data_IF_669947258193
#
_entry.id   IF_669947258193
#
_cell.length_a   1.000
_cell.length_b   1.000
_cell.length_c   1.000
_cell.angle_alpha   90.00
_cell.angle_beta   90.00
_cell.angle_gamma   90.00
#
_symmetry.space_group_name_H-M   'P 1'
#
loop_
_entity.id
_entity.type
_entity.pdbx_description
1 polymer ?
#
# COMPACT_ATOMS: atom_id res chain seq x y z
N UNK A 1 13.45 -3.66 -35.27
CA UNK A 1 14.56 -3.48 -34.34
C UNK A 1 14.04 -3.10 -33.06
N UNK A 2 14.35 -3.34 -31.27
CA UNK A 2 13.79 -2.97 -30.60
C UNK A 2 14.64 -2.15 -30.17
N UNK A 3 14.09 -0.62 -29.89
CA UNK A 3 15.25 0.34 -29.31
C UNK A 3 14.98 0.63 -28.17
N UNK A 4 15.34 -0.07 -27.25
CA UNK A 4 15.49 -0.25 -25.79
C UNK A 4 16.79 0.10 -25.32
N UNK A 5 16.62 1.05 -24.49
CA UNK A 5 17.60 1.74 -23.75
C UNK A 5 17.89 1.36 -22.29
N UNK A 6 19.08 0.88 -21.62
CA UNK A 6 18.73 0.99 -20.17
C UNK A 6 19.29 2.22 -19.58
N UNK A 7 18.75 2.67 -18.43
CA UNK A 7 18.78 3.92 -17.83
C UNK A 7 19.79 3.31 -16.69
N UNK A 8 21.12 3.56 -16.31
CA UNK A 8 22.18 3.09 -15.78
C UNK A 8 22.41 3.52 -14.20
N UNK A 9 21.71 4.80 -13.87
CA UNK A 9 21.33 5.25 -12.64
C UNK A 9 20.55 4.19 -12.00
N UNK A 10 19.67 4.38 -12.46
CA UNK A 10 18.38 3.08 -12.06
C UNK A 10 17.94 2.04 -11.97
N UNK A 11 19.03 1.54 -12.31
CA UNK A 11 19.47 0.04 -12.49
C UNK A 11 20.04 -0.73 -11.54
N UNK A 12 19.78 -1.73 -10.73
CA UNK A 12 20.38 -2.20 -9.59
C UNK A 12 20.37 -4.21 -10.04
N UNK A 13 21.79 -4.12 -10.41
CA UNK A 13 22.15 -5.46 -10.43
C UNK A 13 22.86 -6.14 -9.48
N UNK A 14 22.81 -7.55 -9.35
CA UNK A 14 23.33 -8.71 -8.52
C UNK A 14 23.02 -8.26 -6.53
N UNK A 15 22.07 -7.32 -6.91
CA UNK A 15 21.89 -6.88 -5.07
C UNK A 15 21.01 -8.51 -4.70
N UNK A 16 21.52 -8.50 -3.25
CA UNK A 16 20.42 -9.64 -2.79
C UNK A 16 18.98 -9.14 -2.37
N UNK A 17 18.85 -8.11 -2.44
CA UNK A 17 17.58 -6.92 -1.85
C UNK A 17 17.12 -5.79 -2.84
N UNK A 18 16.28 -5.33 -3.51
CA UNK A 18 16.14 -4.44 -4.18
C UNK A 18 14.58 -3.84 -3.93
N UNK A 19 14.13 -2.26 -4.18
CA UNK A 19 13.00 -1.47 -4.10
C UNK A 19 12.38 -2.20 -5.25
N UNK A 20 11.48 -2.69 -5.59
CA UNK A 20 10.59 -2.37 -6.32
C UNK A 20 8.96 -2.32 -6.68
N UNK A 21 8.27 -1.63 -6.91
CA UNK A 21 7.07 -1.12 -7.45
C UNK A 21 6.90 -0.69 -5.74
N UNK A 22 7.27 -0.46 -5.16
CA UNK A 22 6.92 0.12 -3.68
C UNK A 22 6.75 -1.17 -2.40
N UNK A 23 7.66 -2.41 -3.22
CA UNK A 23 8.34 -3.86 -2.16
C UNK A 23 9.63 -3.47 -2.40
N UNK A 24 10.03 -3.98 -1.61
CA UNK A 24 11.37 -4.67 -1.06
C UNK A 24 11.22 -5.94 -1.75
N UNK A 25 11.88 -6.42 -2.45
CA UNK A 25 12.27 -7.51 -2.96
C UNK A 25 13.66 -8.53 -2.35
N UNK A 26 13.20 -9.59 -1.93
CA UNK A 26 14.63 -10.11 -1.49
C UNK A 26 14.32 -11.92 -1.78
N UNK A 27 15.61 -12.56 -1.06
CA UNK A 27 15.33 -14.22 -1.30
C UNK A 27 14.01 -14.70 -0.32
N UNK A 28 14.22 -13.87 0.64
CA UNK A 28 12.70 -13.83 1.23
C UNK A 28 11.69 -13.50 1.21
N UNK A 29 11.04 -13.04 -0.07
CA UNK A 29 9.91 -12.70 -0.89
C UNK A 29 9.99 -11.22 -0.57
N UNK A 30 8.48 -10.85 -0.51
CA UNK A 30 8.21 -9.26 -0.56
C UNK A 30 8.10 -9.17 0.91
N UNK A 31 8.61 -7.81 0.60
CA UNK A 31 8.44 -6.87 2.09
C UNK A 31 7.54 -5.86 2.01
N UNK A 32 7.06 -5.26 2.82
CA UNK A 32 6.08 -4.07 2.51
C UNK A 32 7.81 -2.81 2.44
N UNK A 33 7.63 -1.86 1.65
CA UNK A 33 8.35 -0.67 1.69
C UNK A 33 8.31 0.26 3.20
N UNK A 34 9.37 0.18 3.99
CA UNK A 34 9.05 1.25 5.15
C UNK A 34 8.69 2.38 5.08
N UNK A 35 8.98 3.37 4.15
CA UNK A 35 8.64 4.81 3.55
C UNK A 35 6.95 4.50 3.18
N UNK A 36 6.23 3.30 2.47
CA UNK A 36 4.94 3.34 2.14
C UNK A 36 3.96 3.17 3.49
N UNK A 37 4.61 2.29 4.47
CA UNK A 37 4.40 2.11 5.91
C UNK A 37 4.01 3.35 6.52
N UNK A 38 4.86 4.25 6.77
CA UNK A 38 5.07 5.53 6.91
C UNK A 38 3.97 6.28 6.38
N UNK A 39 3.27 6.39 5.40
CA UNK A 39 2.73 7.12 4.77
C UNK A 39 1.05 6.53 5.31
N UNK A 40 1.24 5.50 5.22
CA UNK A 40 -0.30 4.68 5.59
C UNK A 40 -0.58 5.25 7.12
N UNK A 41 0.37 5.37 8.13
CA UNK A 41 0.74 5.87 9.55
C UNK A 41 -0.37 7.42 9.78
N UNK A 42 0.23 8.21 8.82
CA UNK A 42 0.24 9.64 8.52
C UNK A 42 -0.94 10.21 7.92
N UNK A 43 -1.67 8.87 7.63
CA UNK A 43 -3.23 9.23 6.95
C UNK A 43 -3.64 9.43 7.65
N UNK A 44 -4.67 10.86 7.57
CA UNK A 44 -5.73 11.44 8.52
C UNK A 44 -7.13 10.75 8.39
N UNK A 45 -7.38 9.94 9.48
CA UNK A 45 -9.22 9.03 9.66
C UNK A 45 -10.21 9.83 8.65
N UNK A 46 -10.99 9.40 8.12
CA UNK A 46 -11.69 9.66 6.83
C UNK A 46 -13.16 10.19 7.41
N UNK A 47 -13.30 11.77 7.23
CA UNK A 47 -14.35 11.96 7.82
C UNK A 47 -15.71 12.23 6.83
N UNK A 48 -15.77 11.45 5.93
CA UNK A 48 -17.06 10.92 5.21
C UNK A 48 -17.32 9.62 4.62
N UNK A 49 -18.04 9.05 4.08
CA UNK A 49 -18.44 7.81 3.74
C UNK A 49 -17.63 7.36 2.02
N UNK A 50 -17.37 8.53 1.45
CA UNK A 50 -16.46 8.73 0.22
C UNK A 50 -14.89 8.37 0.79
N UNK A 51 -14.43 9.34 1.99
CA UNK A 51 -13.40 9.29 1.96
C UNK A 51 -12.88 8.07 2.92
N UNK A 52 -13.84 7.11 3.59
CA UNK A 52 -13.54 6.08 3.82
C UNK A 52 -13.23 4.94 2.67
N UNK A 53 -14.22 4.65 1.88
CA UNK A 53 -13.95 4.03 0.58
C UNK A 53 -12.46 4.32 0.31
N UNK A 54 -12.30 5.56 -0.41
CA UNK A 54 -11.05 5.67 -0.98
C UNK A 54 -10.09 5.21 0.09
N UNK A 55 -9.87 5.62 1.56
CA UNK A 55 -9.22 4.95 2.42
C UNK A 55 -8.53 3.37 2.58
N UNK A 56 -9.93 3.21 1.93
CA UNK A 56 -10.12 1.32 2.28
C UNK A 56 -8.99 0.63 0.89
N UNK A 57 -9.45 1.42 -0.65
CA UNK A 57 -9.18 1.08 -1.39
C UNK A 57 -7.58 1.48 -1.64
N UNK A 58 -6.98 2.44 -1.17
CA UNK A 58 -5.35 2.55 -0.87
C UNK A 58 -4.94 1.53 0.02
N UNK A 59 -5.53 1.35 1.07
CA UNK A 59 -4.89 0.03 2.15
C UNK A 59 -5.12 -1.07 1.19
N UNK A 60 -5.97 -1.59 0.23
CA UNK A 60 -6.23 -2.78 -0.20
C UNK A 60 -4.99 -3.32 -1.33
N UNK A 61 -3.74 -2.43 -1.31
CA UNK A 61 -2.23 -2.94 -1.81
C UNK A 61 -1.44 -3.46 -0.98
N UNK A 62 -1.83 -2.77 0.28
CA UNK A 62 -0.82 -3.34 1.43
C UNK A 62 -1.64 -4.64 2.39
N UNK A 63 -2.92 -4.84 1.80
CA UNK A 63 -3.43 -5.95 2.68
C UNK A 63 -2.81 -7.05 3.10
N UNK A 64 -1.79 -7.87 2.10
CA UNK A 64 -1.09 -8.71 2.44
C UNK A 64 -0.22 -8.68 3.83
N UNK A 65 0.43 -7.36 3.88
CA UNK A 65 1.11 -7.05 5.19
C UNK A 65 0.39 -6.78 6.34
N UNK A 66 -0.92 -6.56 6.34
CA UNK A 66 -1.49 -6.30 7.22
C UNK A 66 -2.51 -7.57 8.10
N UNK A 67 -1.44 -8.24 9.26
CA UNK A 67 -2.46 -9.03 10.28
C UNK A 67 -3.99 -8.42 10.30
N UNK A 68 -5.18 -9.38 10.36
CA UNK A 68 -6.04 -9.18 10.82
C UNK A 68 -6.86 -8.82 9.62
N UNK A 69 -6.33 -8.08 8.57
CA UNK A 69 -7.12 -6.54 7.87
C UNK A 69 -8.28 -6.82 7.47
N UNK A 70 -9.02 -8.19 6.70
CA UNK A 70 -10.15 -8.12 6.85
C UNK A 70 -11.13 -8.33 7.89
N UNK A 71 -10.54 -8.54 8.55
CA UNK A 71 -11.28 -8.21 10.45
C UNK A 71 -11.64 -6.93 10.24
N UNK A 72 -10.55 -6.06 10.16
CA UNK A 72 -10.98 -4.89 10.31
C UNK A 72 -11.27 -3.67 9.55
N UNK A 73 -11.26 -4.54 8.10
CA UNK A 73 -11.66 -3.86 7.09
C UNK A 73 -13.36 -4.14 7.45
N UNK A 74 -13.74 -5.05 7.43
CA UNK A 74 -15.58 -5.17 7.47
C UNK A 74 -16.18 -4.67 7.83
N UNK A 75 -15.68 -4.14 9.59
CA UNK A 75 -16.38 -3.18 10.37
C UNK A 75 -16.45 -1.91 9.41
N UNK A 76 -15.17 -1.53 8.57
CA UNK A 76 -15.54 -0.38 7.76
C UNK A 76 -16.24 -0.15 6.56
N UNK A 77 -16.56 -1.63 6.24
CA UNK A 77 -16.90 -1.72 5.12
C UNK A 77 -18.93 -1.16 5.63
N UNK A 78 -19.18 -1.75 6.87
CA UNK A 78 -20.75 -1.58 6.70
C UNK A 78 -21.21 -0.26 7.49
N UNK A 79 -19.88 0.82 7.63
CA UNK A 79 -20.56 2.03 7.79
C UNK A 79 -21.36 2.55 6.45
N UNK A 80 -21.82 3.80 7.21
CA UNK A 80 -22.94 4.59 6.05
C UNK A 80 -23.16 5.84 6.40
N UNK A 81 -23.73 6.65 5.38
CA UNK A 81 -23.71 8.18 5.01
C UNK A 81 -23.94 9.02 6.45
N UNK A 82 -24.55 8.42 7.06
CA UNK A 82 -25.47 8.62 8.17
C UNK A 82 -24.45 8.22 9.78
N UNK A 83 -23.40 7.68 9.76
CA UNK A 83 -22.50 7.71 10.65
C UNK A 83 -21.26 8.15 10.74
N UNK A 84 -21.42 9.05 9.80
CA UNK A 84 -20.19 10.19 9.58
C UNK A 84 -21.34 11.79 9.53
N UNK A 85 -22.55 11.96 9.42
CA UNK A 85 -23.53 12.97 10.16
C UNK A 85 -23.01 13.10 11.77
N UNK A 86 -22.44 13.88 12.48
CA UNK A 86 -22.51 14.77 13.59
C UNK A 86 -24.01 15.31 13.62
#
# INVERSE_FOLDING_TARGET
MWNLSICVVKSFWGMPKVEYLGHRVSHNGLEANPKDLSALTDLAYPGSLRAMQLFLGSLNYYSRFIEDYAIYASVLYVLREIDFVR
#
